data_IF_097249304950
#
_entry.id   IF_097249304950
#
_cell.length_a   1.000
_cell.length_b   1.000
_cell.length_c   1.000
_cell.angle_alpha   90.00
_cell.angle_beta   90.00
_cell.angle_gamma   90.00
#
_symmetry.space_group_name_H-M   'P 1'
#
loop_
_entity.id
_entity.type
_entity.pdbx_description
1 polymer ?
#
# COMPACT_ATOMS: atom_id res chain seq x y z
N UNK A 1 24.04 -6.20 9.24
CA UNK A 1 23.10 -4.80 10.05
C UNK A 1 22.80 -4.38 8.63
N UNK A 2 22.78 -5.11 7.73
CA UNK A 2 22.63 -4.37 6.28
C UNK A 2 21.34 -4.46 5.27
N UNK A 3 21.01 -5.77 5.28
CA UNK A 3 19.85 -6.47 5.03
C UNK A 3 18.24 -5.61 4.76
N UNK A 4 18.04 -5.76 6.00
CA UNK A 4 16.99 -5.11 6.47
C UNK A 4 16.57 -3.28 5.75
N UNK A 5 18.02 -2.77 5.55
CA UNK A 5 17.86 -0.91 5.05
C UNK A 5 17.85 -1.04 3.81
N UNK A 6 18.29 -2.57 3.19
CA UNK A 6 18.32 -2.30 1.65
C UNK A 6 16.99 -2.74 0.91
N UNK A 7 16.75 -3.65 1.87
CA UNK A 7 14.99 -4.14 1.46
C UNK A 7 13.80 -3.30 1.50
N UNK A 8 13.91 -2.22 2.61
CA UNK A 8 13.32 -0.82 2.66
C UNK A 8 13.53 -0.27 1.49
N UNK A 9 14.82 0.24 1.12
CA UNK A 9 14.92 1.09 -0.47
C UNK A 9 14.61 0.81 -1.25
N UNK A 10 14.62 -0.71 -1.63
CA UNK A 10 14.08 -1.41 -2.78
C UNK A 10 13.00 -1.14 -2.78
N UNK A 11 11.81 -1.98 -1.97
CA UNK A 11 10.32 -1.89 -1.40
C UNK A 11 9.97 -0.37 -1.70
N UNK A 12 10.58 0.73 -1.46
CA UNK A 12 10.53 2.21 -1.50
C UNK A 12 10.33 2.17 -3.13
N UNK A 13 11.19 1.94 -3.92
CA UNK A 13 11.50 2.47 -5.05
C UNK A 13 10.64 1.26 -5.96
N UNK A 14 10.29 0.18 -5.43
CA UNK A 14 9.12 -0.43 -6.38
C UNK A 14 8.05 -0.09 -6.38
N UNK A 15 7.63 0.48 -5.17
CA UNK A 15 6.27 1.30 -4.42
C UNK A 15 5.88 2.63 -5.60
N UNK A 16 7.18 3.06 -5.36
CA UNK A 16 6.88 4.63 -6.49
C UNK A 16 6.91 4.06 -8.03
N UNK A 17 7.61 3.05 -8.37
CA UNK A 17 7.73 3.09 -9.69
C UNK A 17 6.31 2.41 -10.53
N UNK A 18 5.92 1.57 -9.79
CA UNK A 18 4.48 1.14 -10.11
C UNK A 18 3.33 2.14 -9.95
N UNK A 19 3.61 3.25 -8.97
CA UNK A 19 2.44 4.18 -9.16
C UNK A 19 2.52 5.04 -10.05
N UNK A 20 4.33 5.47 -10.24
CA UNK A 20 4.13 6.30 -11.88
C UNK A 20 3.69 5.31 -13.00
N UNK A 21 4.22 4.03 -13.02
CA UNK A 21 3.37 3.84 -14.29
C UNK A 21 2.04 3.67 -14.65
N UNK A 22 1.25 3.09 -13.19
CA UNK A 22 -0.16 3.55 -12.92
C UNK A 22 -0.44 5.14 -13.88
N UNK A 23 0.14 5.90 -13.05
CA UNK A 23 -0.23 7.32 -14.11
C UNK A 23 -0.12 7.74 -14.85
N UNK A 24 0.92 7.02 -15.80
CA UNK A 24 1.29 6.59 -17.11
C UNK A 24 0.58 6.08 -17.88
N UNK A 25 -0.25 5.30 -17.28
CA UNK A 25 -1.23 4.32 -17.90
C UNK A 25 -0.50 2.99 -18.37
N UNK A 26 0.54 3.08 -18.13
CA UNK A 26 1.20 1.53 -18.38
C UNK A 26 0.78 0.62 -18.19
N UNK A 27 -0.08 -0.41 -18.44
CA UNK A 27 -0.81 -1.41 -18.18
C UNK A 27 -1.41 -1.33 -17.19
N UNK A 28 -2.12 -0.98 -16.61
CA UNK A 28 -3.15 -0.62 -15.01
C UNK A 28 -3.25 -1.54 -14.33
N UNK A 29 -4.05 -2.91 -15.58
CA UNK A 29 -4.40 -4.19 -15.24
C UNK A 29 -3.22 -4.99 -14.73
N UNK A 30 -2.45 -4.99 -15.18
CA UNK A 30 -0.71 -5.85 -14.47
C UNK A 30 -0.52 -5.11 -13.51
N UNK A 31 -0.11 -3.90 -13.44
CA UNK A 31 0.36 -3.03 -12.35
C UNK A 31 -0.50 -3.09 -10.76
N UNK A 32 -2.01 -2.69 -10.76
CA UNK A 32 -2.96 -2.93 -9.74
C UNK A 32 -2.69 -3.92 -8.76
N UNK A 33 -2.88 -5.62 -9.34
CA UNK A 33 -2.74 -6.54 -8.60
C UNK A 33 -1.36 -6.37 -7.93
N UNK A 34 -0.10 -5.86 -8.41
CA UNK A 34 1.17 -5.97 -8.18
C UNK A 34 1.36 -5.29 -6.95
N UNK A 35 0.99 -3.75 -7.23
CA UNK A 35 0.57 -2.65 -6.29
C UNK A 35 -0.11 -3.20 -4.88
N UNK A 36 -1.23 -3.67 -5.08
CA UNK A 36 -2.09 -4.18 -3.65
C UNK A 36 -1.17 -5.49 -3.56
N UNK A 37 -0.50 -5.98 -3.64
CA UNK A 37 0.28 -7.55 -2.73
C UNK A 37 1.47 -6.79 -2.28
N UNK A 38 2.33 -5.54 -2.90
CA UNK A 38 2.58 -5.02 -2.19
C UNK A 38 2.88 -3.75 -1.19
N UNK A 39 1.67 -3.02 -1.02
CA UNK A 39 1.13 -2.29 -0.23
C UNK A 39 0.63 -3.42 1.25
N UNK A 40 0.34 -4.40 1.10
CA UNK A 40 -0.17 -5.31 2.41
C UNK A 40 1.46 -5.99 2.60
N UNK A 41 2.36 -5.69 2.32
CA UNK A 41 3.54 -6.15 2.89
C UNK A 41 5.00 -4.74 3.32
N UNK A 42 4.23 -3.75 2.93
CA UNK A 42 5.05 -2.60 3.40
C UNK A 42 4.45 -1.49 4.61
N UNK A 43 5.02 -0.86 5.62
CA UNK A 43 4.17 -0.63 6.58
C UNK A 43 3.92 0.21 6.36
N UNK A 44 2.85 0.96 6.76
CA UNK A 44 2.06 2.40 6.53
C UNK A 44 2.94 3.60 6.34
N UNK A 45 3.69 3.33 7.29
CA UNK A 45 4.87 4.58 7.50
C UNK A 45 5.64 4.93 6.35
N UNK A 46 6.26 3.94 5.81
CA UNK A 46 7.02 3.71 4.33
C UNK A 46 6.38 3.87 3.02
N UNK A 47 4.66 4.04 3.30
CA UNK A 47 4.06 4.54 2.26
C UNK A 47 3.71 5.78 1.85
N UNK A 48 3.67 6.11 3.40
CA UNK A 48 3.34 7.94 3.41
C UNK A 48 4.36 8.85 3.37
N UNK A 49 5.54 8.00 3.33
CA UNK A 49 7.16 8.42 3.10
C UNK A 49 7.04 8.81 1.40
N UNK A 50 6.92 7.36 0.74
CA UNK A 50 6.48 7.21 -0.81
C UNK A 50 5.80 8.45 -1.06
N UNK A 51 4.71 8.70 -0.88
CA UNK A 51 3.47 9.27 -0.92
C UNK A 51 4.15 11.10 -1.26
N UNK A 52 4.72 11.44 -0.24
CA UNK A 52 5.14 12.57 -0.02
C UNK A 52 6.29 13.08 -1.20
N UNK A 53 7.30 11.58 -1.07
CA UNK A 53 7.99 11.98 -2.37
C UNK A 53 7.40 12.06 -3.56
N UNK A 54 6.34 11.52 -4.32
CA UNK A 54 5.67 11.66 -5.24
C UNK A 54 5.26 12.98 -5.81
N UNK A 55 4.78 13.45 -4.68
CA UNK A 55 4.13 15.30 -4.44
C UNK A 55 5.07 15.85 -4.78
N UNK A 56 6.30 15.61 -4.01
CA UNK A 56 7.51 16.73 -4.19
C UNK A 56 8.31 16.24 -5.40
N UNK A 57 7.78 15.30 -6.11
CA UNK A 57 8.35 15.00 -7.69
C UNK A 57 7.01 15.74 -8.88
N UNK A 58 6.27 15.91 -8.74
CA UNK A 58 5.08 16.64 -9.03
C UNK A 58 3.92 15.77 -9.68
N UNK A 59 3.95 14.80 -8.71
CA UNK A 59 2.99 13.70 -8.68
C UNK A 59 1.24 14.58 -8.35
N UNK A 60 0.34 14.97 -8.55
CA UNK A 60 -0.81 15.35 -8.27
C UNK A 60 -1.50 14.73 -6.79
N UNK A 61 -1.78 15.36 -5.60
CA UNK A 61 -2.23 14.86 -4.29
C UNK A 61 -3.55 14.16 -4.63
N UNK A 62 -4.09 14.20 -5.66
CA UNK A 62 -5.27 13.24 -6.32
C UNK A 62 -5.06 12.08 -6.54
N UNK A 63 -3.66 12.03 -7.60
CA UNK A 63 -3.08 10.45 -7.88
C UNK A 63 -2.85 10.06 -6.84
N UNK A 64 -2.21 10.44 -6.16
CA UNK A 64 -1.87 9.63 -4.64
C UNK A 64 -2.94 9.30 -3.97
N UNK A 65 -4.19 9.88 -3.73
CA UNK A 65 -5.30 9.84 -2.77
C UNK A 65 -6.07 8.64 -3.67
N UNK A 66 -5.82 8.44 -4.83
CA UNK A 66 -6.39 7.22 -5.89
C UNK A 66 -5.38 5.89 -5.24
N UNK A 67 -4.69 6.30 -4.76
CA UNK A 67 -3.50 5.02 -3.98
C UNK A 67 -4.11 4.84 -2.99
N UNK A 68 -4.78 4.99 -1.86
CA UNK A 68 -5.01 5.43 -0.52
C UNK A 68 -6.49 4.16 -0.71
N UNK A 69 -7.14 4.01 -1.84
CA UNK A 69 -7.93 3.71 -1.77
C UNK A 69 -7.63 1.72 -2.43
N UNK A 70 -6.88 2.01 -3.32
CA UNK A 70 -6.42 0.52 -3.38
C UNK A 70 -5.47 -0.15 -2.33
N UNK A 71 -4.95 0.83 -1.22
CA UNK A 71 -4.31 0.21 -0.24
C UNK A 71 -5.28 -0.24 0.70
N UNK A 72 -6.82 0.29 0.77
CA UNK A 72 -7.47 0.10 2.05
C UNK A 72 -7.79 -1.86 1.44
N UNK A 73 -8.38 -1.59 -0.23
CA UNK A 73 -8.42 -3.01 -1.22
C UNK A 73 -7.74 -4.08 -0.54
N UNK A 74 -6.35 -3.70 -0.61
CA UNK A 74 -4.83 -4.64 -0.59
C UNK A 74 -5.15 -5.23 1.15
N UNK A 75 -5.32 -4.14 1.83
CA UNK A 75 -5.61 -5.07 3.42
C UNK A 75 -6.80 -5.40 3.62
N UNK A 76 -8.02 -5.01 2.76
CA UNK A 76 -9.17 -6.08 2.91
C UNK A 76 -9.13 -7.09 1.92
N UNK A 77 -7.88 -7.43 1.30
CA UNK A 77 -7.88 -9.17 0.64
C UNK A 77 -7.18 -9.55 1.54
N UNK A 78 -5.95 -8.89 2.12
CA UNK A 78 -5.27 -9.31 3.18
C UNK A 78 -5.61 -9.87 4.25
N UNK A 79 -6.44 -9.43 4.60
CA UNK A 79 -7.19 -9.59 6.42
C UNK A 79 -8.25 -10.99 5.85
N UNK A 80 -8.55 -10.99 4.69
CA UNK A 80 -9.19 -12.46 4.55
C UNK A 80 -8.92 -13.69 4.38
N UNK A 81 -7.04 -13.77 4.38
CA UNK A 81 -6.30 -14.43 4.76
C UNK A 81 -5.96 -15.00 6.33
N UNK A 82 -6.58 -14.10 7.11
CA UNK A 82 -5.71 -14.40 8.70
C UNK A 82 -6.75 -14.43 9.63
N UNK A 83 -8.27 -14.37 10.01
CA UNK A 83 -9.17 -13.88 10.47
C UNK A 83 -9.73 -15.15 11.12
N UNK A 84 -9.06 -15.99 11.72
CA UNK A 84 -9.34 -17.04 12.92
C UNK A 84 -10.55 -15.72 13.86
N UNK A 85 -11.77 -16.22 13.72
CA UNK A 85 -12.76 -15.13 14.81
C UNK A 85 -12.36 -15.40 15.83
N UNK A 86 -11.73 -15.61 16.58
CA UNK A 86 -11.87 -15.15 17.97
C UNK A 86 -11.66 -14.39 18.91
N UNK A 87 -12.98 -13.63 18.57
CA UNK A 87 -13.31 -12.39 19.00
C UNK A 87 -13.75 -13.11 20.40
N UNK A 88 -13.27 -13.18 21.70
CA UNK A 88 -13.76 -13.38 23.09
C UNK A 88 -14.96 -12.19 23.41
N UNK A 89 -15.87 -12.93 24.05
CA UNK A 89 -17.16 -12.41 24.68
C UNK A 89 -16.78 -11.03 25.33
N UNK A 90 -17.44 -10.14 24.64
CA UNK A 90 -17.03 -8.53 25.59
C UNK A 90 -16.87 -7.17 24.53
N UNK A 91 -17.41 -6.74 23.37
CA UNK A 91 -16.73 -5.69 22.45
C UNK A 91 -18.18 -4.81 22.92
N UNK A 92 -18.18 -3.59 23.48
CA UNK A 92 -18.75 -2.26 23.90
C UNK A 92 -19.77 -2.13 22.48
N UNK A 93 -20.35 -2.92 21.18
CA UNK A 93 -20.63 -1.80 20.25
C UNK A 93 -22.23 -2.50 20.33
N UNK A 94 -22.83 -3.23 21.76
CA UNK A 94 -23.81 -3.42 21.73
C UNK A 94 -24.40 -2.33 22.80
N UNK A 95 -25.43 -1.94 23.13
CA UNK A 95 -26.24 -0.73 23.75
C UNK A 95 -25.75 -1.04 25.18
#
# INVERSE_FOLDING_TARGET
>A
MSETLHDQRKRKDLLKHMILQLHRGDAPDAVRPQLVRLLGRVPYDEVVEVEQELINEGLPTEEVLKLCDIHTQALQGAIDAGGDKNVPAGHPVDA
#
